data_IF_876725964004
#
_entry.id   IF_876725964004
#
_cell.length_a   1.000
_cell.length_b   1.000
_cell.length_c   1.000
_cell.angle_alpha   90.00
_cell.angle_beta   90.00
_cell.angle_gamma   90.00
#
_symmetry.space_group_name_H-M   'P 1'
#
loop_
_entity.id
_entity.type
_entity.pdbx_description
1 polymer ?
#
# COMPACT_ATOMS: atom_id res chain seq x y z
N UNK A 1 5.47 -4.08 -11.98
CA UNK A 1 6.63 -5.04 -12.57
C UNK A 1 6.70 -4.28 -13.74
N UNK A 2 5.78 -4.79 -15.08
CA UNK A 2 6.02 -4.16 -15.89
C UNK A 2 7.40 -2.90 -16.45
N UNK A 3 6.92 -2.14 -15.70
CA UNK A 3 8.02 -0.71 -16.06
C UNK A 3 8.91 -1.00 -15.46
N UNK A 4 9.23 -2.09 -14.37
CA UNK A 4 11.04 -2.38 -13.97
C UNK A 4 11.56 -3.26 -14.89
N UNK A 5 10.62 -4.28 -15.28
CA UNK A 5 10.91 -5.03 -16.43
C UNK A 5 11.71 -4.45 -17.81
N UNK A 6 11.23 -3.48 -18.40
CA UNK A 6 10.91 -2.80 -19.25
C UNK A 6 12.34 -1.85 -19.03
N UNK A 7 12.41 -1.14 -17.80
CA UNK A 7 14.11 -0.58 -17.76
C UNK A 7 14.94 -1.30 -17.60
N UNK A 8 15.19 -2.79 -17.13
CA UNK A 8 16.53 -3.22 -16.80
C UNK A 8 16.47 -3.81 -18.32
N UNK A 9 15.70 -4.06 -18.86
CA UNK A 9 16.03 -4.28 -20.66
C UNK A 9 16.27 -3.71 -21.37
N UNK A 10 15.92 -2.66 -21.30
CA UNK A 10 16.45 -1.07 -21.77
C UNK A 10 18.19 -0.91 -21.60
N UNK A 11 18.38 -0.88 -20.43
CA UNK A 11 19.30 -0.64 -19.86
C UNK A 11 20.44 -1.56 -20.49
N UNK A 12 20.48 -2.80 -20.56
CA UNK A 12 20.70 -4.18 -21.07
C UNK A 12 20.83 -4.11 -22.54
N UNK A 13 19.79 -3.79 -23.01
CA UNK A 13 19.90 -3.25 -24.88
C UNK A 13 20.54 -2.37 -24.45
N UNK A 14 21.13 -1.06 -24.43
CA UNK A 14 22.00 0.41 -24.26
C UNK A 14 23.44 -0.35 -23.71
N UNK A 15 23.20 -1.15 -22.77
CA UNK A 15 24.90 -1.89 -22.63
C UNK A 15 25.63 -2.49 -23.84
N UNK A 16 24.24 -3.39 -24.68
CA UNK A 16 25.02 -4.14 -26.02
C UNK A 16 25.42 -3.29 -26.80
N UNK A 17 24.58 -2.36 -27.42
CA UNK A 17 25.33 -1.52 -28.07
C UNK A 17 26.21 -0.96 -27.89
N UNK A 18 26.48 -0.13 -26.76
CA UNK A 18 27.70 0.17 -26.81
C UNK A 18 28.91 -0.28 -26.72
N UNK A 19 28.87 -1.28 -26.20
CA UNK A 19 30.33 -2.56 -26.30
C UNK A 19 30.45 -3.24 -27.54
N UNK A 20 29.25 -2.71 -28.17
CA UNK A 20 29.40 -3.78 -29.72
C UNK A 20 29.75 -2.73 -30.81
N UNK A 21 29.62 -1.17 -30.41
CA UNK A 21 30.19 -0.08 -31.13
C UNK A 21 31.71 -0.08 -30.70
N UNK A 22 31.90 -0.48 -29.50
CA UNK A 22 33.24 0.08 -28.90
C UNK A 22 34.56 -1.33 -29.44
N UNK A 23 33.55 -2.58 -29.70
CA UNK A 23 34.55 -3.53 -29.96
C UNK A 23 34.80 -3.44 -31.25
N UNK A 24 33.77 -3.11 -32.29
CA UNK A 24 33.91 -2.78 -33.57
C UNK A 24 34.81 -2.05 -34.20
N UNK A 25 35.17 -0.76 -33.47
CA UNK A 25 35.67 0.28 -33.29
C UNK A 25 37.10 0.23 -33.42
N UNK A 26 37.71 -1.28 -32.16
CA UNK A 26 38.70 -1.70 -32.19
C UNK A 26 39.58 -2.71 -32.99
N UNK A 27 38.49 -4.04 -33.01
CA UNK A 27 39.05 -4.89 -33.64
C UNK A 27 38.51 -4.66 -35.22
N UNK A 28 37.77 -3.57 -35.77
CA UNK A 28 37.42 -3.57 -37.25
C UNK A 28 36.86 -4.19 -37.66
N UNK A 29 35.98 -5.39 -37.62
CA UNK A 29 35.22 -6.44 -37.66
C UNK A 29 34.11 -6.31 -36.88
N UNK A 30 32.99 -6.19 -37.25
CA UNK A 30 31.57 -6.82 -36.26
C UNK A 30 31.51 -7.75 -35.69
N UNK A 31 31.70 -7.95 -34.12
CA UNK A 31 31.93 -9.00 -33.68
C UNK A 31 30.34 -9.50 -33.61
N UNK A 32 30.30 -10.97 -33.52
CA UNK A 32 28.82 -12.74 -33.52
C UNK A 32 28.17 -11.34 -32.39
N UNK A 33 27.21 -11.94 -32.33
CA UNK A 33 26.15 -11.59 -31.31
C UNK A 33 26.39 -12.38 -30.19
N UNK A 34 26.45 -13.34 -30.48
CA UNK A 34 27.79 -14.72 -29.06
C UNK A 34 28.48 -14.15 -28.22
N UNK A 35 29.38 -13.16 -28.74
CA UNK A 35 30.89 -13.14 -28.43
C UNK A 35 30.27 -12.20 -27.39
N UNK A 36 29.57 -11.06 -28.23
CA UNK A 36 29.29 -9.37 -27.27
C UNK A 36 28.51 -10.14 -25.92
N UNK A 37 27.58 -11.36 -26.36
CA UNK A 37 26.84 -11.66 -24.83
C UNK A 37 28.04 -12.55 -23.87
N UNK A 38 28.88 -13.39 -24.97
CA UNK A 38 29.52 -13.57 -23.29
C UNK A 38 30.65 -12.62 -23.05
N UNK A 39 30.75 -11.51 -23.75
CA UNK A 39 31.84 -10.19 -22.53
C UNK A 39 30.75 -9.44 -21.85
N UNK A 40 29.69 -9.46 -22.15
CA UNK A 40 28.70 -8.62 -21.21
C UNK A 40 28.18 -9.32 -20.07
N UNK A 41 28.51 -10.99 -20.19
CA UNK A 41 28.70 -11.66 -18.76
C UNK A 41 29.98 -12.32 -18.07
N UNK A 42 31.07 -12.17 -18.94
CA UNK A 42 32.11 -12.72 -18.15
C UNK A 42 32.73 -11.37 -18.02
N UNK A 43 33.05 -10.47 -18.26
CA UNK A 43 33.48 -9.07 -19.02
C UNK A 43 35.17 -9.52 -19.28
N UNK A 44 35.43 -10.76 -19.98
CA UNK A 44 36.59 -10.54 -20.58
C UNK A 44 37.03 -10.85 -21.56
N UNK A 45 36.85 -9.60 -22.25
CA UNK A 45 37.32 -8.76 -23.35
C UNK A 45 39.02 -9.34 -23.99
N UNK A 46 39.69 -9.38 -23.11
CA UNK A 46 41.45 -9.66 -23.57
C UNK A 46 41.15 -10.88 -24.89
N UNK A 47 40.47 -11.80 -24.93
CA UNK A 47 39.85 -12.63 -25.75
C UNK A 47 39.86 -12.45 -26.80
N UNK A 48 39.05 -11.72 -26.94
CA UNK A 48 38.43 -10.68 -28.12
C UNK A 48 39.12 -9.82 -28.41
N UNK A 49 40.38 -8.74 -27.99
CA UNK A 49 41.06 -7.96 -28.46
C UNK A 49 42.37 -8.46 -28.76
N UNK A 50 42.83 -9.38 -28.36
CA UNK A 50 44.20 -10.14 -28.52
C UNK A 50 45.11 -10.22 -29.90
N UNK A 51 43.69 -10.50 -31.05
CA UNK A 51 43.99 -9.70 -32.47
C UNK A 51 43.81 -8.43 -32.90
N UNK A 52 43.57 -7.47 -32.22
CA UNK A 52 43.36 -6.20 -32.34
C UNK A 52 44.84 -5.78 -32.16
N UNK A 53 45.29 -6.05 -30.72
CA UNK A 53 46.66 -5.64 -29.97
C UNK A 53 47.72 -5.90 -30.81
N UNK A 54 47.47 -6.83 -31.39
CA UNK A 54 48.95 -7.35 -32.75
C UNK A 54 49.04 -6.16 -34.10
N UNK A 55 47.26 -5.78 -34.68
CA UNK A 55 47.07 -4.92 -35.56
C UNK A 55 47.37 -3.59 -34.97
N UNK A 56 46.48 -3.20 -33.93
CA UNK A 56 46.66 -1.46 -33.87
C UNK A 56 47.72 -0.79 -32.96
N UNK A 57 48.50 -1.73 -32.04
CA UNK A 57 49.21 -1.88 -30.91
C UNK A 57 48.54 -1.51 -29.77
N UNK A 58 49.30 -2.18 -28.49
CA UNK A 58 48.86 -2.32 -27.02
C UNK A 58 48.40 -1.60 -26.46
N UNK A 59 48.90 0.05 -26.77
CA UNK A 59 48.14 1.39 -25.93
C UNK A 59 46.50 1.30 -26.08
N UNK A 60 46.06 1.48 -27.12
CA UNK A 60 44.76 2.16 -27.51
C UNK A 60 44.06 0.95 -27.52
N UNK A 61 44.20 -0.25 -27.63
CA UNK A 61 43.15 -0.92 -27.16
C UNK A 61 43.19 -1.61 -26.21
N UNK A 62 44.37 -1.61 -25.06
CA UNK A 62 44.11 -1.15 -23.66
C UNK A 62 43.47 -0.32 -23.27
N UNK A 63 43.11 0.67 -23.11
CA UNK A 63 42.26 1.68 -22.57
C UNK A 63 41.15 1.65 -22.97
N UNK A 64 40.38 0.78 -23.99
CA UNK A 64 39.18 0.36 -24.77
C UNK A 64 38.80 -0.53 -23.60
N UNK A 65 39.34 -1.47 -23.53
CA UNK A 65 39.12 -2.70 -22.58
C UNK A 65 39.09 -2.06 -21.17
N UNK A 66 40.15 -1.18 -21.05
CA UNK A 66 39.65 -1.00 -19.21
C UNK A 66 38.35 -0.31 -19.26
N UNK A 67 37.98 1.04 -20.12
CA UNK A 67 36.44 1.37 -20.18
C UNK A 67 35.88 0.55 -20.33
N UNK A 68 35.61 -0.75 -21.16
CA UNK A 68 34.66 -1.80 -21.27
C UNK A 68 34.56 -2.43 -19.76
N UNK A 69 35.54 -2.66 -19.24
CA UNK A 69 35.68 -3.37 -18.31
C UNK A 69 35.25 -2.37 -16.56
N UNK A 70 35.33 -1.27 -17.10
CA UNK A 70 34.84 -0.09 -15.59
C UNK A 70 32.93 -0.02 -15.85
N UNK A 71 32.84 -0.12 -17.33
CA UNK A 71 31.15 -0.10 -17.86
C UNK A 71 31.20 -1.49 -17.34
N UNK A 72 31.79 -2.68 -17.35
CA UNK A 72 31.02 -3.82 -16.85
C UNK A 72 30.79 -3.82 -15.35
N UNK A 73 31.50 -3.37 -15.20
CA UNK A 73 31.55 -3.52 -12.99
C UNK A 73 30.47 -2.83 -12.77
N UNK A 74 30.21 -1.15 -13.35
CA UNK A 74 29.30 -0.44 -12.76
C UNK A 74 28.05 -0.81 -13.28
N UNK A 75 27.80 -1.96 -14.48
CA UNK A 75 26.40 -2.91 -15.07
C UNK A 75 26.21 -3.86 -14.08
N UNK A 76 27.11 -4.49 -13.37
CA UNK A 76 26.92 -5.25 -12.19
C UNK A 76 26.17 -4.60 -10.96
N UNK A 77 26.88 -3.50 -10.44
CA UNK A 77 26.14 -2.74 -8.96
C UNK A 77 25.08 -2.61 -9.70
N UNK A 78 24.70 -1.88 -11.19
CA UNK A 78 23.51 -1.44 -11.03
C UNK A 78 22.46 -2.69 -10.97
N UNK A 79 22.89 -4.17 -11.91
CA UNK A 79 22.18 -5.08 -11.96
C UNK A 79 21.71 -5.21 -9.83
N UNK A 80 22.87 -4.97 -9.45
CA UNK A 80 22.88 -5.50 -8.12
C UNK A 80 21.50 -4.69 -7.11
N UNK A 81 21.48 -3.45 -7.49
CA UNK A 81 20.72 -2.67 -7.07
C UNK A 81 19.36 -2.70 -7.66
N UNK A 82 19.01 -3.23 -8.61
CA UNK A 82 17.79 -3.82 -9.17
C UNK A 82 17.74 -4.89 -8.52
N UNK A 83 18.19 -6.13 -8.45
CA UNK A 83 17.63 -6.89 -7.55
C UNK A 83 17.21 -6.62 -6.24
N UNK A 84 18.05 -5.77 -5.36
CA UNK A 84 17.28 -5.18 -4.11
C UNK A 84 16.45 -4.55 -4.24
N UNK A 85 15.61 -3.60 -5.19
CA UNK A 85 14.67 -3.11 -5.22
C UNK A 85 13.49 -4.02 -5.49
N UNK A 86 13.94 -4.73 -6.39
CA UNK A 86 12.98 -5.90 -7.05
C UNK A 86 12.25 -6.54 -5.77
N UNK A 87 13.39 -7.23 -4.74
CA UNK A 87 12.98 -7.31 -3.23
C UNK A 87 11.82 -6.42 -2.47
N UNK A 88 12.45 -5.10 -2.19
CA UNK A 88 11.85 -3.95 -1.50
C UNK A 88 9.89 -4.47 -1.88
N UNK A 89 9.96 -4.44 -3.63
CA UNK A 89 8.57 -4.63 -3.83
C UNK A 89 7.75 -5.70 -3.68
N UNK A 90 8.13 -6.66 -4.32
CA UNK A 90 8.10 -8.03 -2.71
C UNK A 90 7.56 -8.12 -1.48
N UNK A 91 8.27 -7.29 -1.09
CA UNK A 91 8.34 -7.30 0.28
C UNK A 91 6.90 -6.36 0.35
N UNK A 92 6.93 -4.96 -0.18
CA UNK A 92 6.06 -4.25 -0.03
C UNK A 92 4.57 -4.69 -0.58
N UNK A 93 4.53 -5.38 -1.74
CA UNK A 93 3.38 -6.64 -2.22
C UNK A 93 3.09 -7.31 -1.17
N UNK A 94 3.52 -8.05 -0.42
CA UNK A 94 3.16 -9.02 0.93
C UNK A 94 2.68 -7.40 2.35
N UNK A 95 3.43 -6.64 2.32
CA UNK A 95 2.58 -5.78 3.56
C UNK A 95 1.25 -5.16 2.92
N UNK A 96 1.48 -4.59 2.03
CA UNK A 96 -0.11 -3.93 0.83
C UNK A 96 -0.98 -5.40 0.95
N UNK A 97 -0.77 -6.73 1.08
CA UNK A 97 -1.95 -7.71 1.12
C UNK A 97 -2.29 -8.13 2.55
N UNK A 98 -1.07 -7.71 3.49
CA UNK A 98 -1.61 -8.05 4.87
C UNK A 98 -2.25 -6.61 5.58
N UNK A 99 -1.97 -5.91 4.69
CA UNK A 99 -2.96 -4.17 4.84
C UNK A 99 -4.58 -4.28 4.77
N UNK A 100 -4.47 -5.11 3.83
CA UNK A 100 -6.34 -5.33 3.03
C UNK A 100 -7.12 -5.61 4.23
N UNK A 101 -6.80 -6.95 5.54
CA UNK A 101 -7.07 -6.63 6.60
C UNK A 101 -7.57 -5.67 7.48
N UNK A 102 -6.86 -5.06 7.69
CA UNK A 102 -7.05 -3.48 8.62
C UNK A 102 -7.80 -2.46 7.76
N UNK A 103 -8.05 -2.70 6.85
CA UNK A 103 -9.31 -1.69 5.88
C UNK A 103 -10.66 -2.51 6.49
N UNK A 104 -10.80 -3.29 6.33
CA UNK A 104 -12.00 -4.07 6.99
C UNK A 104 -12.68 -3.60 8.30
N UNK A 105 -11.72 -3.50 9.44
CA UNK A 105 -11.63 -2.95 10.74
C UNK A 105 -11.88 -1.69 10.68
N UNK A 106 -11.61 -0.64 9.53
CA UNK A 106 -12.30 0.88 9.96
C UNK A 106 -13.63 0.60 9.59
N UNK A 107 -13.94 0.09 8.37
CA UNK A 107 -15.57 -0.39 7.47
C UNK A 107 -16.13 -0.82 8.62
N UNK A 108 -15.31 -1.86 9.35
CA UNK A 108 -16.39 -2.46 10.68
C UNK A 108 -16.63 -1.33 12.00
N UNK A 109 -15.79 -0.86 12.60
CA UNK A 109 -15.59 0.36 13.64
C UNK A 109 -16.39 1.30 13.26
N UNK A 110 -16.50 1.86 11.98
CA UNK A 110 -17.09 3.36 11.41
C UNK A 110 -18.76 2.21 11.70
N UNK A 111 -19.25 1.33 10.61
CA UNK A 111 -20.42 0.74 11.04
C UNK A 111 -21.17 0.81 12.07
N UNK A 112 -20.08 -0.27 13.21
CA UNK A 112 -20.59 -0.08 15.11
C UNK A 112 -20.65 1.01 15.68
N UNK A 113 -19.76 2.23 15.43
CA UNK A 113 -20.08 3.28 16.05
C UNK A 113 -21.65 3.77 15.43
N UNK A 114 -21.97 3.86 14.11
CA UNK A 114 -23.45 4.39 13.84
C UNK A 114 -24.38 3.16 14.41
N UNK A 115 -24.43 2.05 14.58
CA UNK A 115 -25.50 1.28 15.32
C UNK A 115 -25.42 1.57 16.51
N UNK A 116 -24.35 1.95 17.77
CA UNK A 116 -24.13 2.31 18.41
C UNK A 116 -24.99 3.34 18.73
N UNK A 117 -25.03 4.44 17.73
CA UNK A 117 -25.63 6.32 17.79
C UNK A 117 -26.95 5.74 17.54
N UNK A 118 -27.48 5.17 16.66
CA UNK A 118 -28.66 4.70 16.93
C UNK A 118 -29.23 3.84 17.93
N UNK A 119 -29.13 2.97 18.20
CA UNK A 119 -29.41 2.06 19.19
C UNK A 119 -29.68 3.43 20.45
N UNK A 120 -28.73 4.22 20.89
CA UNK A 120 -28.66 4.99 21.83
C UNK A 120 -29.79 6.39 21.54
N UNK A 121 -29.73 6.50 20.39
CA UNK A 121 -31.38 7.21 19.84
C UNK A 121 -32.45 6.90 20.30
N UNK A 122 -32.61 5.55 19.75
CA UNK A 122 -33.85 4.79 19.84
C UNK A 122 -33.95 4.53 21.66
N UNK A 123 -33.09 4.69 22.14
CA UNK A 123 -32.99 4.51 23.84
C UNK A 123 -33.69 5.53 24.50
N UNK A 124 -33.10 6.80 23.98
CA UNK A 124 -33.57 8.50 24.59
C UNK A 124 -34.72 8.70 24.15
N UNK A 125 -35.12 8.14 23.13
CA UNK A 125 -36.92 8.29 22.78
C UNK A 125 -37.59 7.57 23.18
N UNK A 126 -37.28 6.27 23.61
CA UNK A 126 -38.19 5.04 24.38
C UNK A 126 -38.11 5.64 25.71
N UNK A 127 -37.15 6.34 26.23
CA UNK A 127 -37.13 6.87 27.58
C UNK A 127 -38.20 8.16 28.14
N UNK A 128 -37.75 8.98 26.95
CA UNK A 128 -38.79 10.16 26.99
C UNK A 128 -40.06 9.61 27.03
N UNK A 129 -40.73 8.99 25.81
CA UNK A 129 -41.98 8.20 25.84
C UNK A 129 -42.26 7.75 27.09
N UNK A 130 -41.58 6.77 27.84
CA UNK A 130 -41.91 6.75 29.01
C UNK A 130 -42.00 7.19 30.04
N UNK A 131 -41.60 8.26 29.85
CA UNK A 131 -41.36 9.13 31.05
C UNK A 131 -42.54 10.25 30.91
N UNK A 132 -42.82 10.82 29.27
CA UNK A 132 -43.97 11.19 29.48
C UNK A 132 -45.27 10.61 29.71
N UNK A 133 -45.44 9.21 29.50
CA UNK A 133 -46.18 8.50 29.97
C UNK A 133 -46.42 8.02 31.55
N UNK A 134 -45.77 8.35 32.61
CA UNK A 134 -45.38 7.91 33.76
C UNK A 134 -46.04 9.20 34.20
N UNK A 135 -45.57 10.75 33.98
CA UNK A 135 -45.87 12.11 34.29
C UNK A 135 -47.76 11.94 34.11
N UNK A 136 -48.48 11.40 32.97
CA UNK A 136 -49.83 11.11 33.00
C UNK A 136 -50.32 10.32 34.02
N UNK A 137 -49.70 9.23 34.20
CA UNK A 137 -50.23 8.07 34.89
C UNK A 137 -49.96 9.13 36.62
N UNK A 138 -49.27 9.79 36.56
CA UNK A 138 -48.59 10.55 38.15
C UNK A 138 -50.08 11.31 38.35
N UNK A 139 -50.43 12.22 37.69
CA UNK A 139 -51.52 13.04 37.40
C UNK A 139 -52.50 12.52 37.52
N UNK A 140 -53.07 11.33 36.91
CA UNK A 140 -54.30 11.04 36.93
C UNK A 140 -54.57 9.96 38.39
N UNK A 141 -53.44 10.09 38.99
CA UNK A 141 -53.25 9.37 39.93
C UNK A 141 -53.44 10.47 41.45
N UNK A 142 -53.18 11.36 41.23
CA UNK A 142 -53.40 12.54 41.63
C UNK A 142 -54.50 12.85 42.05
N UNK A 143 -55.16 13.30 40.99
CA UNK A 143 -57.00 14.01 41.10
C UNK A 143 -57.76 12.74 41.49
N UNK A 144 -57.37 10.71 41.44
CA UNK A 144 -57.86 10.46 41.61
C UNK A 144 -58.30 10.25 43.31
N UNK A 145 -57.18 10.49 44.00
CA UNK A 145 -56.60 10.56 45.29
C UNK A 145 -57.91 12.01 45.62
N UNK A 146 -57.09 13.30 45.04
CA UNK A 146 -57.92 14.71 45.73
C UNK A 146 -59.56 14.32 45.30
N UNK A 147 -60.46 13.48 44.30
CA UNK A 147 -61.46 12.58 44.01
C UNK A 147 -62.36 12.09 45.31
N UNK A 148 -61.58 10.81 46.09
CA UNK A 148 -61.68 9.97 46.93
C UNK A 148 -61.81 10.78 48.54
N UNK A 149 -60.87 11.91 48.63
CA UNK A 149 -60.53 12.82 49.28
C UNK A 149 -62.03 13.62 50.01
N UNK A 150 -62.54 13.99 48.68
CA UNK A 150 -63.99 15.11 48.66
C UNK A 150 -65.05 14.51 49.00
N UNK A 151 -64.99 12.95 48.66
CA UNK A 151 -65.84 12.55 49.22
C UNK A 151 -66.10 12.00 50.39
N UNK A 152 -65.16 12.02 50.96
CA UNK A 152 -65.10 11.68 52.33
C UNK A 152 -65.40 12.62 53.66
N UNK A 153 -64.43 14.19 52.75
CA UNK A 153 -65.10 15.63 53.54
C UNK A 153 -66.57 15.09 53.90
N UNK A 154 -66.95 15.02 52.52
CA UNK A 154 -68.24 15.89 52.09
C UNK A 154 -69.54 14.63 52.82
N UNK A 155 -69.13 13.28 52.93
CA UNK A 155 -69.96 12.66 53.49
C UNK A 155 -69.23 12.61 55.11
N UNK A 156 -68.38 13.35 55.86
CA UNK A 156 -68.52 13.60 57.52
C UNK A 156 -69.16 15.11 57.88
N UNK A 157 -69.57 15.82 56.50
CA UNK A 157 -70.06 17.45 56.16
C UNK A 157 -71.47 17.17 56.00
N UNK A 158 -71.87 16.49 55.69
CA UNK A 158 -73.44 16.39 55.36
C UNK A 158 -74.21 15.31 56.17
N UNK A 159 -73.74 14.63 57.01
CA UNK A 159 -74.81 13.88 58.41
C UNK A 159 -75.53 14.93 59.58
N UNK A 160 -75.12 16.26 58.94
CA UNK A 160 -74.95 17.20 59.92
C UNK A 160 -76.30 17.90 59.30
N UNK A 161 -77.11 18.03 58.66
CA UNK A 161 -77.83 18.63 57.91
C UNK A 161 -79.54 17.67 58.12
N UNK A 162 -80.06 17.72 59.06
CA UNK A 162 -81.49 16.88 59.56
C UNK A 162 -82.50 18.27 59.21
#
# INVERSE_FOLDING_TARGET
>A
MTEFQTLRQRIQDEYREIVGRRVTAVTGTKPDEETIDSLIETGDAEQIFQKAIHEMGRGQVLNTLEEIQERHDAMKEIEKKLLDLHQIYMDMAVLVEAQGEILDNIETQVSNAVDHVNMGTDALNTAKNLQKKSRKCMMISIILLLVIALIIVLSILKPWKK
#
